data_IF_049147114417
#
_entry.id   IF_049147114417
#
_cell.length_a   1.000
_cell.length_b   1.000
_cell.length_c   1.000
_cell.angle_alpha   90.00
_cell.angle_beta   90.00
_cell.angle_gamma   90.00
#
_symmetry.space_group_name_H-M   'P 1'
#
loop_
_entity.id
_entity.type
_entity.pdbx_description
1 polymer ?
#
# COMPACT_ATOMS: atom_id res chain seq x y z
N UNK A 1 -1.90 30.72 -18.40
CA UNK A 1 -2.27 29.29 -17.78
C UNK A 1 -1.78 29.60 -16.52
N UNK A 2 -2.69 29.12 -15.31
CA UNK A 2 -2.03 28.44 -14.08
C UNK A 2 -2.15 27.02 -14.01
N UNK A 3 -0.80 26.32 -14.07
CA UNK A 3 -0.88 24.98 -13.66
C UNK A 3 -1.15 24.34 -12.46
N UNK A 4 -2.51 24.26 -12.31
CA UNK A 4 -2.79 24.12 -10.53
C UNK A 4 -1.72 22.88 -10.63
N UNK A 5 -0.99 22.62 -9.64
CA UNK A 5 -0.45 21.62 -9.01
C UNK A 5 -2.00 21.14 -8.41
N UNK A 6 -2.41 19.87 -8.74
CA UNK A 6 -3.43 19.10 -8.08
C UNK A 6 -2.61 18.74 -6.72
N UNK A 7 -2.53 19.01 -5.46
CA UNK A 7 -2.13 18.70 -4.77
C UNK A 7 -2.45 16.99 -4.28
N UNK A 8 -1.83 15.89 -4.28
CA UNK A 8 -2.06 14.73 -4.05
C UNK A 8 -2.47 13.98 -2.83
N UNK A 9 -3.65 14.47 -2.54
CA UNK A 9 -4.14 14.10 -1.10
C UNK A 9 -3.92 12.18 -0.83
N UNK A 10 -2.82 12.16 0.19
CA UNK A 10 -2.59 10.74 0.39
C UNK A 10 -2.45 10.41 1.67
N UNK A 11 -3.60 9.50 2.02
CA UNK A 11 -3.79 9.26 3.41
C UNK A 11 -3.30 7.85 3.82
N UNK A 12 -2.06 7.51 4.98
CA UNK A 12 -1.72 6.42 5.05
C UNK A 12 -2.98 5.81 5.82
N UNK A 13 -3.40 4.66 5.77
CA UNK A 13 -4.48 3.62 6.04
C UNK A 13 -3.50 2.40 7.17
N UNK A 14 -2.27 1.88 6.97
CA UNK A 14 -2.13 0.83 7.58
C UNK A 14 -0.43 1.00 6.81
N UNK A 15 0.20 0.77 8.05
CA UNK A 15 2.10 0.78 7.55
C UNK A 15 2.17 -0.62 8.79
N UNK A 16 3.27 -1.57 8.04
CA UNK A 16 3.97 -2.49 9.15
C UNK A 16 5.62 -2.59 8.48
N UNK A 17 6.47 -2.18 8.94
CA UNK A 17 8.07 -2.20 8.34
C UNK A 17 8.16 -1.40 7.46
N UNK A 18 8.40 -2.01 6.42
CA UNK A 18 8.52 -1.09 4.89
C UNK A 18 7.41 -0.96 3.91
N UNK A 19 6.16 -1.70 4.35
CA UNK A 19 4.85 -1.69 3.22
C UNK A 19 3.78 -0.85 4.47
N UNK A 20 3.57 -0.46 3.18
CA UNK A 20 2.46 0.24 3.41
C UNK A 20 1.31 0.41 2.60
N UNK A 21 -0.16 1.03 3.21
CA UNK A 21 -1.46 0.83 2.40
C UNK A 21 -1.67 2.23 3.13
N UNK A 22 -1.91 3.23 1.65
CA UNK A 22 -2.37 4.47 1.14
C UNK A 22 -4.07 4.06 0.61
N UNK A 23 -4.21 5.27 0.93
CA UNK A 23 -5.74 5.95 -0.21
C UNK A 23 -4.70 7.20 -0.42
N UNK A 24 -5.72 7.33 -1.50
CA UNK A 24 -4.61 8.42 -2.45
C UNK A 24 -6.22 8.93 -3.43
N UNK A 25 -6.65 9.70 -3.42
CA UNK A 25 -7.92 10.47 -4.22
C UNK A 25 -7.72 10.56 -5.10
N UNK A 26 -8.35 9.68 -5.99
CA UNK A 26 -8.77 9.51 -7.68
C UNK A 26 -8.08 8.53 -7.99
N UNK A 27 -6.92 7.45 -6.96
CA UNK A 27 -6.66 6.49 -8.00
C UNK A 27 -6.56 5.22 -6.53
N UNK A 28 -7.62 5.12 -5.88
CA UNK A 28 -8.12 4.31 -4.65
C UNK A 28 -6.64 3.78 -3.63
N UNK A 29 -7.32 2.61 -3.14
CA UNK A 29 -6.01 1.62 -2.20
C UNK A 29 -4.73 1.47 -3.13
N UNK A 30 -3.48 1.62 -2.56
CA UNK A 30 -2.57 1.53 -3.22
C UNK A 30 -1.78 0.73 -1.81
N UNK A 31 -0.58 -0.64 -2.16
CA UNK A 31 -0.30 -0.86 -1.45
C UNK A 31 1.45 -0.62 -2.07
N UNK A 32 2.54 0.34 -1.37
CA UNK A 32 3.92 0.24 -1.95
C UNK A 32 4.60 0.14 -0.93
N UNK A 33 5.89 -0.14 -1.08
CA UNK A 33 7.36 -0.79 -0.38
C UNK A 33 8.00 1.03 -0.19
N UNK A 34 8.07 1.16 1.51
CA UNK A 34 8.41 2.53 1.54
C UNK A 34 10.46 2.79 1.60
N UNK A 35 10.87 1.30 1.36
CA UNK A 35 12.39 1.28 1.04
C UNK A 35 12.54 1.77 -0.54
N UNK A 36 11.30 1.94 -1.72
CA UNK A 36 11.36 1.96 -2.95
C UNK A 36 10.14 2.64 -2.95
N UNK A 37 10.31 3.68 -2.64
CA UNK A 37 8.71 4.15 -3.30
C UNK A 37 8.35 4.58 -4.47
N UNK A 38 9.02 4.51 -5.45
CA UNK A 38 8.51 3.81 -6.69
C UNK A 38 7.84 2.80 -7.34
N UNK A 39 7.66 1.69 -6.16
CA UNK A 39 7.49 0.58 -6.70
C UNK A 39 6.39 0.32 -6.07
N UNK A 40 5.01 1.09 -6.42
CA UNK A 40 3.53 0.85 -6.57
C UNK A 40 3.43 -1.19 -6.56
N UNK A 41 3.27 -1.59 -4.99
CA UNK A 41 3.20 -3.08 -5.52
C UNK A 41 1.81 -3.69 -5.71
N UNK A 42 0.64 -3.27 -5.24
CA UNK A 42 -0.78 -3.31 -6.14
C UNK A 42 -1.55 -2.24 -6.05
N UNK A 43 -2.69 -2.37 -6.68
CA UNK A 43 -4.02 -1.16 -6.61
C UNK A 43 -5.40 -2.15 -6.61
N UNK A 44 -6.16 -1.19 -5.77
CA UNK A 44 -7.16 -2.04 -5.43
C UNK A 44 -8.61 -0.91 -5.79
N UNK A 45 -8.22 -0.08 -6.62
CA UNK A 45 -9.77 1.14 -6.60
C UNK A 45 -9.96 1.40 -5.28
N UNK A 46 -11.54 1.37 -5.29
CA UNK A 46 -12.09 1.83 -3.74
C UNK A 46 -12.38 0.65 -2.98
N UNK A 47 -12.16 -0.62 -3.98
CA UNK A 47 -12.86 -1.34 -2.42
C UNK A 47 -11.38 -1.66 -1.31
N UNK A 48 -12.17 -1.07 -0.01
CA UNK A 48 -11.24 -0.89 1.28
C UNK A 48 -11.52 -2.40 1.97
N UNK A 49 -12.24 -2.99 1.70
CA UNK A 49 -11.91 -4.42 2.72
C UNK A 49 -11.22 -5.28 1.75
N UNK A 50 -10.99 -5.29 0.35
CA UNK A 50 -10.46 -5.84 0.06
C UNK A 50 -8.75 -5.84 -0.49
N UNK A 51 -8.30 -4.29 -0.38
CA UNK A 51 -7.39 -3.48 -0.17
C UNK A 51 -6.46 -4.13 1.45
N UNK A 52 -7.24 -4.07 2.08
CA UNK A 52 -6.69 -4.70 3.85
C UNK A 52 -6.56 -5.48 3.87
N UNK A 53 -7.59 -6.76 3.50
CA UNK A 53 -6.97 -8.37 3.10
C UNK A 53 -5.57 -8.65 2.73
N UNK A 54 -5.81 -8.14 1.23
CA UNK A 54 -4.24 -7.89 0.62
C UNK A 54 -2.84 -7.56 1.52
N UNK A 55 -3.16 -6.37 1.70
CA UNK A 55 -2.47 -5.95 3.30
C UNK A 55 -1.84 -7.09 3.81
N UNK A 56 -2.58 -7.12 4.65
CA UNK A 56 -2.52 -8.04 5.57
C UNK A 56 -1.43 -9.64 4.84
N UNK A 57 -1.97 -10.21 3.99
CA UNK A 57 -1.71 -11.53 3.51
C UNK A 57 -0.35 -11.12 2.66
N UNK A 58 0.29 -10.03 2.45
CA UNK A 58 1.34 -9.53 2.14
C UNK A 58 2.45 -10.05 3.23
N UNK A 59 1.81 -8.50 4.15
CA UNK A 59 2.91 -8.42 5.73
C UNK A 59 3.08 -10.30 6.26
N UNK A 60 1.76 -10.99 6.12
CA UNK A 60 1.98 -12.34 6.56
C UNK A 60 3.16 -13.60 5.51
N UNK A 61 3.05 -13.13 4.33
CA UNK A 61 3.74 -13.73 3.54
C UNK A 61 5.40 -13.22 3.98
N UNK A 62 5.27 -11.76 4.12
CA UNK A 62 6.63 -11.06 4.78
C UNK A 62 7.36 -11.86 5.40
N UNK A 63 6.61 -11.93 6.54
CA UNK A 63 6.90 -12.41 8.01
C UNK A 63 7.30 -14.01 7.65
N UNK A 64 6.50 -14.67 7.18
CA UNK A 64 6.59 -16.22 6.65
C UNK A 64 8.09 -16.38 6.08
N UNK A 65 8.29 -15.14 4.91
CA UNK A 65 9.50 -15.76 4.21
C UNK A 65 11.16 -15.02 5.19
N UNK A 66 10.75 -14.13 6.10
CA UNK A 66 11.68 -13.18 6.81
C UNK A 66 12.01 -14.38 8.29
N UNK A 67 11.23 -14.96 8.55
CA UNK A 67 11.15 -16.23 10.02
C UNK A 67 11.62 -17.36 9.38
N UNK A 68 11.57 -17.74 8.24
CA UNK A 68 11.19 -19.40 7.14
C UNK A 68 10.39 -19.77 8.29
N UNK A 69 9.20 -19.51 8.55
CA UNK A 69 8.00 -20.42 9.03
C UNK A 69 8.14 -21.10 8.22
N UNK A 70 8.19 -22.34 8.47
CA UNK A 70 7.72 -23.50 7.66
C UNK A 70 6.34 -24.02 8.61
N UNK A 71 5.31 -23.84 8.04
CA UNK A 71 4.23 -24.71 9.35
C UNK A 71 3.96 -26.05 7.91
#
# INVERSE_FOLDING_TARGET
MKIETQEMIATVIKEFDHLKLIWIRDKGYIIFNSINEDITLVRFGEDKDQALKNFDLMVFNYLKETYKIVI
#
